data_IF_063103794462
#
_entry.id   IF_063103794462
#
_cell.length_a   1.000
_cell.length_b   1.000
_cell.length_c   1.000
_cell.angle_alpha   90.00
_cell.angle_beta   90.00
_cell.angle_gamma   90.00
#
_symmetry.space_group_name_H-M   'P 1'
#
loop_
_entity.id
_entity.type
_entity.pdbx_description
1 polymer ?
#
# COMPACT_ATOMS: atom_id res chain seq x y z
N UNK A 1 -14.82 15.02 22.21
CA UNK A 1 -14.70 14.21 20.93
C UNK A 1 -12.92 14.36 21.14
N UNK A 2 -12.40 15.37 21.15
CA UNK A 2 -11.00 14.91 21.13
C UNK A 2 -10.40 13.85 21.49
N UNK A 3 -10.97 13.69 23.31
CA UNK A 3 -10.35 12.54 23.90
C UNK A 3 -10.43 10.79 23.21
N UNK A 4 -11.41 11.15 22.77
CA UNK A 4 -11.86 9.90 22.64
C UNK A 4 -10.96 9.64 20.53
N UNK A 5 -10.95 10.40 19.93
CA UNK A 5 -10.23 10.56 19.18
C UNK A 5 -8.71 10.67 19.10
N UNK A 6 -8.15 10.90 19.96
CA UNK A 6 -6.48 10.62 20.59
C UNK A 6 -6.15 9.17 20.89
N UNK A 7 -7.58 8.41 21.67
CA UNK A 7 -7.43 6.76 22.02
C UNK A 7 -7.54 5.98 20.81
N UNK A 8 -8.34 6.66 20.00
CA UNK A 8 -8.32 5.53 18.71
C UNK A 8 -7.35 5.86 18.12
N UNK A 9 -7.00 6.94 17.72
CA UNK A 9 -5.56 6.93 17.04
C UNK A 9 -4.05 6.06 17.57
N UNK A 10 -4.35 6.39 18.85
CA UNK A 10 -3.42 5.75 19.59
C UNK A 10 -3.13 4.29 19.39
N UNK A 11 -4.55 3.57 19.32
CA UNK A 11 -5.05 2.20 19.23
C UNK A 11 -4.30 1.62 17.43
N UNK A 12 -4.53 2.79 16.47
CA UNK A 12 -4.18 2.92 15.35
C UNK A 12 -2.70 2.48 15.28
N UNK A 13 -2.04 3.04 16.03
CA UNK A 13 -0.49 3.21 15.72
C UNK A 13 -0.11 1.90 16.69
N UNK A 14 -0.47 1.16 17.66
CA UNK A 14 -0.43 0.09 18.12
C UNK A 14 -0.72 -1.26 17.63
N UNK A 15 -2.24 -0.97 16.77
CA UNK A 15 -2.22 -2.15 15.85
C UNK A 15 -0.96 -2.37 14.40
N UNK A 16 -0.78 -0.98 14.09
CA UNK A 16 0.30 -0.93 12.77
C UNK A 16 1.66 -1.37 13.86
N UNK A 17 2.28 -1.02 15.07
CA UNK A 17 3.28 -2.05 15.27
C UNK A 17 3.06 -3.32 15.61
N UNK A 18 1.66 -3.86 15.93
CA UNK A 18 1.67 -5.18 16.59
C UNK A 18 1.62 -6.24 15.16
N UNK A 19 1.24 -5.29 13.84
CA UNK A 19 0.98 -5.83 12.46
C UNK A 19 2.41 -6.32 12.15
N UNK A 20 3.26 -5.67 12.43
CA UNK A 20 4.71 -5.50 11.77
C UNK A 20 5.49 -6.87 12.45
N UNK A 21 4.57 -7.42 13.29
CA UNK A 21 5.12 -8.80 14.55
C UNK A 21 4.35 -10.15 14.56
N UNK A 22 3.15 -9.52 13.70
CA UNK A 22 2.23 -11.06 13.66
C UNK A 22 2.30 -11.92 12.59
N UNK A 23 3.17 -11.27 10.81
CA UNK A 23 3.21 -11.29 9.58
C UNK A 23 1.72 -11.20 9.03
N UNK A 24 1.69 -12.07 8.01
CA UNK A 24 0.29 -12.50 7.40
C UNK A 24 -0.45 -11.48 7.18
N UNK A 25 -1.75 -11.19 7.03
CA UNK A 25 -2.54 -9.78 6.94
C UNK A 25 -2.51 -8.60 7.31
N UNK A 26 -2.26 -8.88 8.85
CA UNK A 26 -1.76 -8.02 9.87
C UNK A 26 -0.17 -7.12 9.13
N UNK A 27 0.49 -7.60 9.25
CA UNK A 27 1.75 -6.70 8.14
C UNK A 27 1.99 -6.16 7.10
N UNK A 28 1.03 -7.05 6.25
CA UNK A 28 0.28 -6.47 4.88
C UNK A 28 -0.50 -4.93 5.24
N UNK A 29 -0.89 -4.87 6.13
CA UNK A 29 -2.37 -3.98 6.38
C UNK A 29 -1.40 -2.25 6.80
N UNK A 30 -0.40 -2.95 7.93
CA UNK A 30 0.55 -1.92 8.58
C UNK A 30 1.75 -1.81 7.13
N UNK A 31 1.99 -2.32 6.41
CA UNK A 31 2.98 -2.21 5.07
C UNK A 31 2.23 -0.94 4.13
N UNK A 32 0.51 -1.25 3.86
CA UNK A 32 -0.32 -0.58 2.49
C UNK A 32 -0.23 0.62 3.29
N UNK A 33 -0.69 0.85 4.84
CA UNK A 33 -1.45 2.07 5.38
C UNK A 33 0.13 3.07 5.53
N UNK A 34 1.43 2.48 5.66
CA UNK A 34 2.80 3.27 5.92
C UNK A 34 2.48 3.50 4.71
N UNK A 35 2.81 2.87 3.37
CA UNK A 35 2.83 3.25 2.12
C UNK A 35 1.57 4.85 1.41
N UNK A 36 0.38 4.71 2.23
CA UNK A 36 -0.76 5.35 2.11
C UNK A 36 -0.53 6.42 2.85
N UNK A 37 0.35 7.16 4.21
CA UNK A 37 0.46 7.96 4.86
C UNK A 37 1.51 8.41 4.23
N UNK A 38 2.89 7.78 3.35
CA UNK A 38 3.88 8.47 2.90
C UNK A 38 3.13 9.06 1.05
N UNK A 39 2.39 8.62 0.81
CA UNK A 39 1.82 9.17 -0.41
C UNK A 39 1.25 10.63 -0.14
N UNK A 40 0.07 10.49 0.85
CA UNK A 40 -0.44 11.58 1.74
C UNK A 40 0.67 12.74 1.60
N UNK A 41 1.62 12.72 2.85
CA UNK A 41 2.75 13.19 2.76
C UNK A 41 3.63 14.14 1.66
N UNK A 42 3.83 12.99 0.66
CA UNK A 42 4.53 13.45 -0.61
C UNK A 42 3.37 14.21 -1.60
N UNK A 43 2.17 14.02 -1.69
CA UNK A 43 1.06 15.10 -2.28
C UNK A 43 1.08 16.57 -1.78
N UNK A 44 1.18 16.30 -0.35
CA UNK A 44 0.90 17.71 0.25
C UNK A 44 2.37 18.60 0.70
N UNK A 45 3.56 17.36 0.45
CA UNK A 45 4.46 18.45 -0.31
C UNK A 45 5.16 18.72 -2.07
N UNK A 46 3.95 19.00 -2.25
CA UNK A 46 3.87 18.78 -4.31
C UNK A 46 4.28 18.01 -5.14
N UNK A 47 4.38 16.94 -4.77
CA UNK A 47 4.52 15.79 -5.58
C UNK A 47 3.38 15.98 -6.28
N UNK A 48 3.15 16.20 -7.83
CA UNK A 48 2.32 16.08 -8.74
C UNK A 48 2.54 14.88 -9.73
N UNK A 49 3.13 14.53 -10.11
CA UNK A 49 3.17 13.14 -10.81
C UNK A 49 2.03 11.86 -10.69
N UNK A 50 1.45 12.04 -11.68
CA UNK A 50 0.55 10.85 -12.07
C UNK A 50 0.62 9.23 -11.54
N UNK A 51 2.05 8.66 -11.30
CA UNK A 51 1.76 8.02 -11.14
C UNK A 51 1.60 7.36 -9.28
N UNK A 52 1.79 8.36 -8.76
CA UNK A 52 0.82 8.63 -7.33
C UNK A 52 -0.70 8.22 -7.19
N UNK A 53 -1.11 8.51 -8.31
CA UNK A 53 -2.44 8.20 -8.21
C UNK A 53 -2.87 7.17 -8.77
N UNK A 54 -1.93 6.60 -9.09
CA UNK A 54 -2.04 4.82 -9.90
C UNK A 54 -1.47 4.00 -8.24
N UNK A 55 -0.25 4.85 -7.96
CA UNK A 55 -0.19 3.57 -6.80
C UNK A 55 -0.84 4.01 -5.46
N UNK A 56 -1.82 5.02 -5.49
CA UNK A 56 -2.86 5.15 -4.04
C UNK A 56 -4.23 4.08 -4.86
N UNK A 57 -4.56 4.11 -6.18
CA UNK A 57 -5.67 3.28 -6.78
C UNK A 57 -5.19 1.64 -6.21
N UNK A 58 -3.44 1.07 -6.92
CA UNK A 58 -3.14 -0.24 -6.20
C UNK A 58 -3.40 -0.03 -4.82
N UNK A 59 -2.72 0.49 -3.65
CA UNK A 59 -3.07 0.44 -2.65
C UNK A 59 -4.79 -0.42 -2.10
N UNK A 60 -5.31 0.61 -2.53
CA UNK A 60 -7.17 0.51 -3.00
C UNK A 60 -7.41 -1.04 -3.38
N UNK A 61 -6.85 -1.06 -4.20
CA UNK A 61 -7.24 -2.89 -4.62
C UNK A 61 -6.45 -3.64 -4.01
N UNK A 62 -5.44 -3.55 -3.36
CA UNK A 62 -4.63 -4.28 -2.65
C UNK A 62 -5.74 -4.49 -1.22
N UNK A 63 -5.82 -3.47 -0.42
CA UNK A 63 -6.75 -3.82 0.70
C UNK A 63 -8.12 -4.56 0.34
N UNK A 64 -8.56 -4.17 -0.62
CA UNK A 64 -10.00 -4.47 -1.29
C UNK A 64 -9.71 -6.29 -1.16
N UNK A 65 -8.77 -6.74 -1.93
CA UNK A 65 -8.77 -8.06 -2.48
C UNK A 65 -7.82 -9.05 -1.12
N UNK A 66 -7.18 -8.31 -0.47
CA UNK A 66 -7.12 -8.81 0.59
C UNK A 66 -7.85 -9.36 1.57
N UNK A 67 -9.18 -7.97 1.83
CA UNK A 67 -9.88 -8.26 2.77
C UNK A 67 -11.40 -9.25 2.03
N UNK A 68 -11.77 -9.77 0.71
CA UNK A 68 -12.22 -10.07 -0.35
C UNK A 68 -13.60 -9.39 -0.11
N UNK A 69 -13.05 -8.25 -0.45
CA UNK A 69 -14.49 -7.04 -0.29
C UNK A 69 -15.39 -7.54 -1.98
N UNK A 70 -16.41 -7.42 -1.74
CA UNK A 70 -17.12 -7.73 -2.89
C UNK A 70 -17.53 -9.19 -3.49
N UNK A 71 -18.03 -10.03 -4.33
CA UNK A 71 -17.76 -11.09 -4.67
C UNK A 71 -17.86 -11.45 -6.41
N UNK A 72 -17.32 -10.65 -7.18
CA UNK A 72 -17.48 -10.13 -8.26
C UNK A 72 -16.11 -11.09 -9.01
N UNK A 73 -15.95 -11.92 -9.73
CA UNK A 73 -14.65 -12.30 -10.32
C UNK A 73 -13.75 -11.95 -12.02
N UNK A 74 -14.54 -11.17 -12.37
CA UNK A 74 -15.10 -10.32 -13.66
C UNK A 74 -14.46 -8.80 -12.80
N UNK A 75 -14.66 -8.05 -11.70
CA UNK A 75 -14.09 -7.11 -10.94
C UNK A 75 -12.89 -7.75 -10.66
N UNK A 76 -12.41 -9.16 -9.45
CA UNK A 76 -10.93 -9.32 -9.54
C UNK A 76 -10.13 -9.46 -10.58
N UNK A 77 -10.36 -10.25 -11.76
CA UNK A 77 -9.61 -10.40 -12.68
C UNK A 77 -9.40 -8.79 -13.27
N UNK A 78 -9.88 -8.18 -13.12
CA UNK A 78 -9.45 -6.66 -13.61
C UNK A 78 -8.31 -5.93 -12.64
N UNK A 79 -8.49 -5.93 -11.40
CA UNK A 79 -7.43 -6.37 -10.20
C UNK A 79 -6.44 -6.37 -10.64
N UNK A 80 -6.31 -7.46 -10.60
CA UNK A 80 -5.31 -8.53 -11.05
C UNK A 80 -4.08 -7.85 -12.28
N UNK A 81 -4.95 -7.04 -13.15
CA UNK A 81 -4.40 -6.67 -14.58
C UNK A 81 -3.30 -5.06 -13.87
N UNK A 82 -4.54 -4.54 -12.83
CA UNK A 82 -3.93 -3.14 -12.54
C UNK A 82 -3.34 -3.40 -11.23
N UNK A 83 -3.03 -4.58 -10.41
CA UNK A 83 -1.79 -5.36 -9.68
C UNK A 83 -0.49 -5.42 -10.29
N UNK A 84 -0.32 -5.78 -11.53
CA UNK A 84 0.41 -6.20 -12.25
C UNK A 84 1.40 -5.11 -13.25
N UNK A 85 0.42 -4.50 -14.13
CA UNK A 85 0.97 -3.45 -15.22
C UNK A 85 0.60 -1.65 -14.92
N UNK A 86 0.21 -1.03 -13.13
CA UNK A 86 -0.09 0.07 -13.30
C UNK A 86 0.85 0.75 -11.76
N UNK A 87 0.89 1.63 -11.97
CA UNK A 87 1.74 2.36 -10.64
C UNK A 87 3.18 2.46 -10.82
N UNK A 88 3.99 3.14 -10.42
CA UNK A 88 5.30 3.49 -9.97
C UNK A 88 5.61 2.31 -11.12
N UNK A 89 6.47 2.62 -12.19
CA UNK A 89 7.70 1.55 -12.79
C UNK A 89 6.76 0.11 -13.62
N UNK A 90 5.76 -0.10 -13.67
CA UNK A 90 5.55 -1.02 -13.70
C UNK A 90 4.79 -1.71 -15.00
N UNK A 91 4.81 -0.06 -15.90
CA UNK A 91 3.41 -0.65 -17.01
C UNK A 91 3.81 -1.53 -17.79
N UNK A 92 3.47 -2.30 -18.00
CA UNK A 92 3.42 -3.85 -18.88
C UNK A 92 2.09 -3.49 -19.94
N UNK A 93 2.57 -3.84 -21.03
CA UNK A 93 1.18 -3.36 -22.61
C UNK A 93 1.28 -5.39 -22.93
N UNK A 94 0.21 -6.00 -22.05
CA UNK A 94 -0.31 -7.12 -22.36
C UNK A 94 -1.94 -7.47 -22.41
N UNK A 95 -1.96 -8.25 -22.78
CA UNK A 95 -3.24 -8.61 -23.25
C UNK A 95 -4.57 -7.47 -23.49
N UNK A 96 -3.94 -6.98 -24.15
CA UNK A 96 -4.83 -5.43 -24.71
C UNK A 96 -5.03 -4.21 -23.41
N UNK A 97 -4.24 -4.46 -22.34
CA UNK A 97 -4.26 -3.62 -21.41
C UNK A 97 -3.55 -2.39 -21.72
N UNK A 98 -3.88 -1.26 -22.19
CA UNK A 98 -3.37 -0.37 -22.03
C UNK A 98 -4.03 0.86 -21.19
N UNK A 99 -2.93 2.09 -21.20
CA UNK A 99 -3.61 3.26 -20.70
C UNK A 99 -5.02 3.40 -21.32
N UNK A 100 -5.77 3.39 -22.31
CA UNK A 100 -7.25 3.42 -22.30
C UNK A 100 -8.07 2.95 -21.93
N UNK A 101 -7.29 1.14 -22.07
CA UNK A 101 -8.24 -0.16 -21.54
C UNK A 101 -8.45 -0.12 -20.02
N UNK A 102 -7.33 0.52 -19.00
CA UNK A 102 -7.08 1.12 -17.32
C UNK A 102 -8.21 2.05 -17.24
N UNK A 103 -8.20 3.30 -18.01
CA UNK A 103 -8.86 4.45 -18.10
C UNK A 103 -10.39 3.92 -18.02
N UNK A 104 -11.08 3.06 -19.08
CA UNK A 104 -12.38 2.85 -18.93
C UNK A 104 -12.56 1.84 -18.38
N UNK A 105 -11.85 0.81 -17.58
CA UNK A 105 -12.08 0.01 -16.10
C UNK A 105 -12.47 0.96 -15.39
N UNK A 106 -11.24 2.17 -15.07
CA UNK A 106 -12.01 2.83 -13.68
C UNK A 106 -12.94 3.80 -14.12
N UNK A 107 -13.46 4.21 -15.21
CA UNK A 107 -14.65 4.91 -15.14
C UNK A 107 -16.18 4.21 -15.63
N UNK A 108 -15.48 3.32 -15.83
CA UNK A 108 -16.91 1.94 -16.36
C UNK A 108 -16.69 3.00 -18.13
N UNK A 109 -17.35 1.65 -18.81
CA UNK A 109 -17.55 1.75 -20.86
C UNK A 109 -18.08 1.19 -21.37
N UNK A 110 -19.58 1.68 -21.54
CA UNK A 110 -20.38 0.22 -22.16
C UNK A 110 -21.63 -0.16 -21.39
N UNK A 111 -20.89 -1.42 -21.31
CA UNK A 111 -21.55 -2.76 -20.12
C UNK A 111 -20.83 -2.64 -19.27
N UNK A 112 -19.52 -2.26 -19.33
CA UNK A 112 -18.17 -2.92 -18.31
C UNK A 112 -18.50 -1.62 -17.44
N UNK A 113 -18.84 -2.25 -15.83
CA UNK A 113 -19.08 -1.33 -14.79
C UNK A 113 -17.70 -0.84 -13.99
N UNK A 114 -17.67 0.40 -13.39
CA UNK A 114 -16.87 1.28 -13.11
C UNK A 114 -16.29 0.27 -11.82
N UNK A 115 -14.73 0.13 -12.22
CA UNK A 115 -13.67 -0.61 -11.14
C UNK A 115 -13.79 0.20 -9.66
N UNK A 116 -13.70 1.61 -10.23
CA UNK A 116 -13.60 2.46 -9.31
C UNK A 116 -14.90 2.48 -8.24
N UNK A 117 -15.94 2.63 -8.71
CA UNK A 117 -17.21 2.75 -8.39
C UNK A 117 -17.48 1.74 -6.84
N UNK A 118 -17.28 0.17 -8.08
CA UNK A 118 -17.74 -0.80 -7.77
C UNK A 118 -16.83 -1.07 -5.86
N UNK A 119 -15.42 -0.52 -6.16
CA UNK A 119 -14.47 -1.04 -4.95
C UNK A 119 -14.98 0.22 -3.87
N UNK A 120 -15.55 1.42 -4.09
CA UNK A 120 -16.13 2.20 -3.64
C UNK A 120 -17.41 2.14 -2.12
N UNK A 121 -18.33 1.00 -3.02
CA UNK A 121 -19.64 0.43 -3.16
C UNK A 121 -19.77 -0.62 -2.06
N UNK A 122 -18.53 -1.42 -2.23
CA UNK A 122 -18.18 -2.97 -1.58
C UNK A 122 -17.30 -3.05 -0.31
N UNK A 123 -16.60 -1.55 -0.52
CA UNK A 123 -15.53 -1.74 1.01
C UNK A 123 -16.09 -0.68 2.22
N UNK A 124 -16.26 -1.48 3.51
CA UNK A 124 -16.64 -0.92 4.45
C UNK A 124 -16.28 0.86 4.82
N UNK A 125 -16.77 1.79 5.40
CA UNK A 125 -16.47 3.14 5.29
C UNK A 125 -15.15 3.33 6.16
N UNK A 126 -15.02 2.08 6.73
CA UNK A 126 -13.75 2.09 7.84
C UNK A 126 -12.48 1.28 7.50
N UNK A 127 -12.53 0.97 6.44
CA UNK A 127 -11.41 0.42 5.39
C UNK A 127 -10.43 1.24 5.02
N UNK A 128 -9.27 0.69 4.58
CA UNK A 128 -8.09 1.31 4.12
C UNK A 128 -8.68 1.54 2.96
N UNK A 129 -8.92 0.78 2.12
CA UNK A 129 -9.98 0.78 0.80
C UNK A 129 -10.54 2.14 0.36
N UNK A 130 -11.52 2.07 1.46
CA UNK A 130 -12.49 3.17 1.19
C UNK A 130 -11.24 4.76 1.52
N UNK A 131 -10.82 4.31 2.59
CA UNK A 131 -10.01 5.65 3.18
C UNK A 131 -9.21 6.56 1.69
N UNK A 132 -8.59 5.49 1.24
CA UNK A 132 -7.72 5.75 0.26
C UNK A 132 -8.53 6.30 -0.78
N UNK A 133 -9.94 5.73 -1.69
CA UNK A 133 -10.61 6.55 -2.23
C UNK A 133 -11.28 7.87 -1.96
N UNK A 134 -11.72 8.03 -0.90
CA UNK A 134 -12.05 9.30 -0.32
C UNK A 134 -11.38 10.26 -0.22
N UNK A 135 -9.65 10.09 -0.37
CA UNK A 135 -8.61 10.83 -0.31
C UNK A 135 -8.44 11.28 -1.68
N UNK A 136 -8.53 9.41 -2.43
CA UNK A 136 -8.65 10.76 -4.09
C UNK A 136 -9.64 11.72 -4.72
N UNK A 137 -10.59 11.17 -4.28
CA UNK A 137 -12.04 12.15 -4.57
C UNK A 137 -11.54 13.44 -3.95
N UNK A 138 -10.90 13.50 -2.71
CA UNK A 138 -10.78 15.28 -2.09
C UNK A 138 -9.98 16.05 -2.15
N UNK A 139 -8.99 14.87 -2.47
CA UNK A 139 -7.49 15.73 -2.52
C UNK A 139 -6.46 15.58 -3.69
N UNK A 140 -7.12 14.60 -4.70
CA UNK A 140 -6.52 14.07 -6.03
C UNK A 140 -6.87 14.33 -7.38
N UNK A 141 -8.36 15.03 -7.02
CA UNK A 141 -9.17 15.41 -8.35
C UNK A 141 -9.97 13.95 -8.78
N UNK A 142 -9.99 12.73 -7.81
CA UNK A 142 -10.54 11.86 -7.90
C UNK A 142 -10.83 10.36 -9.59
N UNK A 143 -11.56 9.82 -9.16
CA UNK A 143 -11.56 8.87 -10.85
C UNK A 143 -11.47 9.61 -12.06
N UNK A 144 -11.59 10.82 -12.31
CA UNK A 144 -11.71 11.29 -13.88
C UNK A 144 -10.05 12.12 -14.01
N UNK A 145 -9.45 11.82 -12.21
CA UNK A 145 -8.12 12.37 -12.36
C UNK A 145 -6.77 10.69 -12.98
N UNK A 146 -7.40 10.33 -12.10
CA UNK A 146 -7.06 8.71 -12.76
C UNK A 146 -6.98 8.83 -13.90
N UNK A 147 -8.19 8.23 -14.58
CA UNK A 147 -8.74 7.99 -15.45
C UNK A 147 -7.74 9.28 -16.86
N UNK A 148 -7.60 9.78 -16.40
CA UNK A 148 -7.07 11.05 -17.32
C UNK A 148 -5.45 10.60 -17.62
N UNK A 149 -4.75 10.16 -16.27
CA UNK A 149 -3.56 9.87 -16.05
C UNK A 149 -3.18 8.08 -16.61
N UNK A 150 -4.28 7.64 -16.62
CA UNK A 150 -3.97 6.09 -17.72
C UNK A 150 -4.63 6.94 -19.21
N UNK A 151 -5.38 7.67 -19.73
CA UNK A 151 -5.66 7.88 -21.08
C UNK A 151 -4.64 8.54 -21.47
N UNK A 152 -3.51 9.00 -20.73
CA UNK A 152 -2.76 10.40 -21.59
C UNK A 152 -1.36 10.31 -21.40
N UNK A 153 -1.24 9.99 -20.10
CA UNK A 153 0.18 9.25 -18.97
C UNK A 153 0.76 8.09 -19.16
N UNK A 154 0.25 6.96 -19.11
CA UNK A 154 0.78 5.69 -18.85
C UNK A 154 1.82 5.54 -19.03
N UNK A 155 2.25 6.11 -20.24
CA UNK A 155 3.90 6.08 -20.94
C UNK A 155 4.66 7.17 -20.92
N UNK A 156 4.62 7.71 -19.84
CA UNK A 156 5.43 8.94 -19.47
C UNK A 156 6.92 8.59 -18.83
N UNK A 157 7.54 9.30 -18.64
CA UNK A 157 8.96 9.23 -18.09
C UNK A 157 8.80 9.05 -16.51
N UNK A 158 8.87 7.55 -16.13
CA UNK A 158 8.72 6.68 -14.96
C UNK A 158 7.97 5.83 -15.02
N UNK A 159 7.46 5.43 -16.54
CA UNK A 159 6.22 3.99 -16.19
C UNK A 159 7.18 2.55 -16.31
N UNK A 160 8.73 3.02 -16.91
CA UNK A 160 8.83 1.75 -16.76
C UNK A 160 10.52 1.06 -16.11
N UNK A 161 10.17 0.74 -14.89
CA UNK A 161 11.20 0.69 -13.89
C UNK A 161 12.77 -0.37 -15.08
N UNK A 162 12.52 -1.01 -15.88
CA UNK A 162 13.56 -1.74 -16.53
C UNK A 162 14.42 -0.84 -17.72
N UNK A 163 13.74 0.27 -18.18
CA UNK A 163 14.36 1.09 -19.09
C UNK A 163 15.34 2.12 -18.43
N UNK A 164 16.39 2.14 -19.22
CA UNK A 164 17.69 3.14 -18.70
C UNK A 164 17.59 4.58 -18.67
N UNK A 165 15.92 4.81 -18.98
CA UNK A 165 15.72 6.60 -19.01
C UNK A 165 14.74 6.59 -17.40
N UNK A 166 14.31 5.46 -17.20
CA UNK A 166 13.97 5.34 -15.41
C UNK A 166 14.60 6.14 -14.12
N UNK A 167 14.25 7.39 -13.99
CA UNK A 167 14.81 7.79 -13.03
C UNK A 167 14.90 7.25 -11.54
N UNK A 168 16.66 7.47 -11.78
CA UNK A 168 16.62 6.70 -10.43
C UNK A 168 15.75 7.21 -8.84
N UNK A 169 15.60 8.51 -8.95
CA UNK A 169 14.57 9.22 -7.89
C UNK A 169 13.17 8.51 -7.84
N UNK A 170 12.38 7.84 -8.91
CA UNK A 170 11.14 7.47 -8.95
C UNK A 170 11.03 6.24 -7.85
N UNK A 171 10.15 5.84 -7.26
CA UNK A 171 9.62 5.22 -6.60
C UNK A 171 9.02 3.89 -7.17
N UNK A 172 9.26 2.97 -6.24
CA UNK A 172 8.23 1.19 -6.58
C UNK A 172 6.77 1.13 -6.71
N UNK A 173 6.29 0.45 -7.57
CA UNK A 173 4.47 0.51 -7.10
C UNK A 173 4.48 -0.30 -6.14
N UNK A 174 3.11 -0.32 -5.55
CA UNK A 174 2.67 -0.70 -3.81
C UNK A 174 2.94 -2.56 -4.01
N UNK A 175 2.22 -2.83 -5.47
CA UNK A 175 2.60 -4.15 -5.66
C UNK A 175 4.13 -4.45 -5.69
N UNK A 176 4.76 -4.07 -6.14
CA UNK A 176 6.67 -4.33 -5.95
C UNK A 176 7.07 -4.28 -5.08
N UNK A 177 6.73 -3.24 -4.31
CA UNK A 177 7.46 -2.88 -2.77
C UNK A 177 6.78 -4.20 -2.18
N UNK A 178 5.35 -4.76 -1.78
CA UNK A 178 5.57 -5.34 -1.32
C UNK A 178 5.86 -6.92 -1.50
N UNK A 179 5.87 -6.95 -3.08
CA UNK A 179 6.65 -8.07 -3.45
C UNK A 179 8.06 -8.39 -2.93
N UNK A 180 9.26 -7.02 -3.03
CA UNK A 180 10.54 -7.05 -2.67
C UNK A 180 10.60 -7.51 -0.86
N UNK A 181 9.49 -6.86 -0.25
CA UNK A 181 9.83 -6.69 1.44
C UNK A 181 9.52 -8.33 1.64
N UNK A 182 7.86 -9.02 0.92
CA UNK A 182 8.30 -9.84 1.85
C UNK A 182 9.17 -11.45 1.48
N UNK A 183 9.50 -10.99 0.21
CA UNK A 183 11.15 -12.17 -0.37
C UNK A 183 12.37 -11.53 0.11
N UNK A 184 12.77 -10.61 0.83
CA UNK A 184 13.49 -10.27 1.80
C UNK A 184 13.01 -10.55 2.73
N UNK A 185 12.36 -10.56 3.55
CA UNK A 185 12.18 -10.38 4.78
C UNK A 185 11.91 -12.46 5.19
N UNK A 186 11.79 -12.84 4.13
CA UNK A 186 11.51 -14.55 4.57
C UNK A 186 13.03 -15.17 4.24
N UNK A 187 13.89 -14.53 3.57
CA UNK A 187 15.35 -14.16 3.69
C UNK A 187 16.23 -13.64 4.90
N UNK A 188 15.77 -12.79 5.59
CA UNK A 188 16.40 -12.03 6.34
C UNK A 188 15.64 -11.46 7.38
N UNK A 189 14.84 -12.39 7.94
CA UNK A 189 13.45 -12.06 9.05
C UNK A 189 14.30 -11.23 10.30
N UNK A 190 14.97 -10.90 10.61
CA UNK A 190 15.69 -9.64 11.37
C UNK A 190 16.11 -8.55 10.66
N UNK A 191 15.37 -7.77 10.11
CA UNK A 191 15.18 -6.61 9.29
C UNK A 191 14.73 -5.70 10.14
N UNK A 192 15.57 -4.46 10.25
CA UNK A 192 15.62 -3.02 10.79
C UNK A 192 13.85 -2.94 10.43
N UNK A 193 13.22 -1.26 11.43
CA UNK A 193 12.25 -0.47 10.23
C UNK A 193 12.54 0.62 9.71
N UNK A 194 13.95 0.84 9.84
CA UNK A 194 14.62 1.77 8.51
C UNK A 194 14.55 0.82 7.44
N UNK A 195 15.19 -0.34 7.30
CA UNK A 195 15.08 -1.19 6.09
C UNK A 195 13.70 -1.48 5.30
N UNK A 196 12.55 -1.48 6.09
CA UNK A 196 11.31 -1.49 6.26
C UNK A 196 10.74 -0.14 5.20
N UNK A 197 11.04 1.18 5.58
CA UNK A 197 10.81 2.17 5.41
C UNK A 197 11.30 2.62 4.38
N UNK A 198 12.82 1.83 4.02
CA UNK A 198 13.29 2.04 2.57
C UNK A 198 12.30 1.57 1.40
N UNK A 199 12.21 0.28 1.88
CA UNK A 199 11.29 -0.65 1.03
C UNK A 199 10.00 -0.39 0.63
N UNK A 200 9.20 0.18 1.32
CA UNK A 200 7.88 0.78 1.59
C UNK A 200 8.29 2.05 0.76
N UNK A 201 8.96 3.12 1.10
CA UNK A 201 8.93 4.15 0.59
C UNK A 201 9.64 5.30 -0.11
N UNK A 202 11.06 4.47 -0.38
CA UNK A 202 12.63 4.56 -0.60
C UNK A 202 12.18 4.91 -2.62
N UNK A 203 13.51 5.25 -3.41
CA UNK A 203 13.27 5.53 -4.39
C UNK A 203 14.51 3.88 -5.21
N UNK A 204 13.70 4.00 -6.18
CA UNK A 204 15.01 2.87 -6.56
C UNK A 204 15.72 3.06 -6.70
N UNK A 205 16.38 3.73 -6.57
CA UNK A 205 18.11 4.25 -6.20
C UNK A 205 18.61 3.68 -4.96
N UNK A 206 18.32 4.00 -3.89
CA UNK A 206 18.29 3.37 -2.72
C UNK A 206 18.17 2.46 -2.32
N UNK A 207 17.30 1.97 -3.17
CA UNK A 207 16.64 -0.05 -2.67
C UNK A 207 17.84 -0.76 -3.24
N UNK A 208 18.34 0.08 -4.71
CA UNK A 208 19.29 -0.77 -5.57
C UNK A 208 20.56 -0.75 -5.06
N UNK A 209 20.78 -0.21 -4.30
CA UNK A 209 22.03 0.30 -3.76
C UNK A 209 21.78 -0.42 -2.37
N UNK A 210 20.56 -0.47 -1.70
CA UNK A 210 20.81 -1.55 -0.40
C UNK A 210 20.80 -3.26 -1.18
N UNK A 211 20.18 -3.40 -1.86
CA UNK A 211 19.77 -4.65 -2.70
C UNK A 211 21.60 -5.12 -3.03
N UNK A 212 22.25 -4.29 -3.32
CA UNK A 212 23.49 -5.00 -4.09
C UNK A 212 24.01 -5.14 -2.80
N UNK A 213 24.09 -4.59 -1.81
CA UNK A 213 25.13 -4.08 -0.68
C UNK A 213 25.11 -5.26 0.12
N UNK A 214 24.13 -5.71 0.27
CA UNK A 214 23.33 -6.60 1.30
C UNK A 214 23.37 -8.28 1.04
N UNK A 215 23.02 -8.21 -0.34
CA UNK A 215 23.17 -9.37 -1.12
C UNK A 215 23.64 -9.49 -2.43
N UNK A 216 23.39 -10.68 -2.78
CA UNK A 216 24.10 -11.11 -3.91
C UNK A 216 23.87 -10.62 -5.58
N UNK A 217 22.42 -9.51 -5.43
CA UNK A 217 21.96 -9.44 -6.43
C UNK A 217 22.07 -7.83 -7.23
N UNK A 218 22.28 -7.80 -7.67
CA UNK A 218 22.42 -6.33 -8.45
C UNK A 218 21.61 -5.05 -8.38
N UNK A 219 20.17 -5.51 -7.70
CA UNK A 219 18.94 -4.32 -8.19
C UNK A 219 17.79 -5.13 -7.73
N UNK A 220 17.21 -4.08 -7.27
CA UNK A 220 15.17 -4.90 -6.58
C UNK A 220 14.97 -5.77 -7.21
N UNK A 221 14.57 -5.25 -8.57
CA UNK A 221 13.81 -6.02 -9.90
C UNK A 221 14.26 -7.39 -10.13
N UNK A 222 15.96 -8.00 -10.15
CA UNK A 222 16.39 -8.49 -9.87
C UNK A 222 16.12 -9.88 -8.99
N UNK A 223 16.24 -9.36 -7.55
CA UNK A 223 15.74 -9.59 -6.27
C UNK A 223 14.51 -10.32 -6.41
N UNK A 224 13.62 -9.11 -6.81
CA UNK A 224 12.22 -10.05 -6.83
C UNK A 224 12.03 -11.18 -7.75
N UNK A 225 12.66 -10.68 -9.25
CA UNK A 225 12.31 -11.80 -10.43
C UNK A 225 13.20 -13.19 -9.98
N UNK A 226 14.01 -12.97 -9.20
CA UNK A 226 14.87 -14.31 -8.51
C UNK A 226 14.35 -15.35 -7.32
N UNK A 227 13.81 -14.62 -6.42
CA UNK A 227 13.35 -14.87 -5.23
C UNK A 227 11.59 -14.90 -5.23
N UNK A 228 10.63 -14.58 -6.21
CA UNK A 228 9.16 -14.61 -5.96
C UNK A 228 8.87 -15.92 -5.65
N UNK A 229 9.41 -17.09 -5.44
CA UNK A 229 9.06 -18.35 -5.50
C UNK A 229 8.66 -19.13 -6.16
N UNK A 230 8.61 -18.66 -7.77
CA UNK A 230 8.36 -19.25 -8.63
C UNK A 230 9.72 -19.87 -9.67
N UNK A 231 9.59 -20.51 -10.57
CA UNK A 231 10.80 -20.80 -11.38
C UNK A 231 10.66 -20.32 -13.53
N UNK A 232 11.55 -20.13 -13.75
CA UNK A 232 11.27 -19.81 -15.52
C UNK A 232 10.19 -19.70 -16.09
N UNK A 233 8.90 -20.51 -15.74
CA UNK A 233 8.16 -20.51 -16.48
C UNK A 233 6.85 -19.84 -15.54
N UNK A 234 7.01 -18.92 -14.23
CA UNK A 234 5.81 -18.24 -13.53
C UNK A 234 6.33 -17.21 -13.07
N UNK A 235 5.97 -16.25 -11.98
CA UNK A 235 6.28 -15.63 -11.21
C UNK A 235 6.86 -14.29 -12.50
N UNK A 236 7.05 -13.30 -11.38
CA UNK A 236 7.84 -11.83 -11.74
C UNK A 236 8.76 -11.96 -13.05
N UNK A 237 9.09 -10.87 -13.95
CA UNK A 237 10.11 -11.25 -15.31
C UNK A 237 10.41 -9.91 -15.59
N UNK A 238 11.13 -9.71 -15.94
CA UNK A 238 11.88 -8.18 -16.90
C UNK A 238 11.87 -9.06 -18.14
N UNK A 239 10.74 -8.30 -19.23
CA UNK A 239 10.99 -8.40 -20.69
C UNK A 239 11.38 -7.94 -21.44
N UNK A 240 12.39 -8.09 -22.49
CA UNK A 240 12.68 -6.73 -23.02
C UNK A 240 11.21 -6.86 -24.36
N UNK A 241 11.04 -5.52 -24.89
CA UNK A 241 10.36 -5.24 -25.60
C UNK A 241 11.06 -5.17 -27.09
N UNK A 242 9.73 -4.85 -27.48
CA UNK A 242 10.65 -5.19 -29.36
C UNK A 242 11.23 -4.19 -29.81
N UNK A 243 11.20 -2.89 -29.57
CA UNK A 243 11.88 -1.71 -29.54
C UNK A 243 13.63 -1.50 -28.46
N UNK A 244 13.51 -2.60 -27.92
CA UNK A 244 14.82 -2.93 -26.85
C UNK A 244 14.78 -1.96 -25.42
N UNK A 245 13.05 -2.06 -25.26
CA UNK A 245 12.93 -1.47 -23.79
C UNK A 245 12.63 -2.58 -22.75
N UNK A 246 12.41 -2.62 -21.82
CA UNK A 246 12.18 -3.23 -20.90
C UNK A 246 11.30 -3.22 -19.80
N UNK A 247 9.99 -4.48 -19.70
CA UNK A 247 9.17 -4.00 -18.84
C UNK A 247 9.06 -4.96 -18.10
N UNK A 248 8.64 -4.84 -16.64
CA UNK A 248 8.24 -5.81 -15.73
C UNK A 248 7.41 -6.38 -15.66
N UNK A 249 6.96 -7.53 -15.75
CA UNK A 249 5.91 -8.34 -16.10
C UNK A 249 4.93 -9.64 -15.43
N UNK A 250 4.02 -9.69 -15.51
CA UNK A 250 3.87 -11.36 -14.23
C UNK A 250 3.81 -12.35 -15.43
N UNK A 251 4.05 -13.48 -15.47
CA UNK A 251 3.70 -14.93 -16.17
C UNK A 251 2.80 -15.21 -16.01
N UNK A 252 1.69 -14.91 -16.69
CA UNK A 252 0.04 -14.99 -16.26
C UNK A 252 -0.86 -14.30 -17.53
N UNK A 253 -2.06 -13.98 -17.29
CA UNK A 253 -2.87 -13.24 -17.40
C UNK A 253 -3.28 -12.16 -16.18
N UNK A 254 -2.60 -10.99 -16.31
CA UNK A 254 -2.84 -10.47 -14.80
C UNK A 254 -2.08 -11.22 -13.84
N UNK A 255 -1.99 -10.51 -12.69
CA UNK A 255 -1.16 -11.02 -11.42
C UNK A 255 -1.59 -12.28 -10.95
N UNK A 256 -1.16 -13.43 -11.03
CA UNK A 256 -1.88 -14.89 -10.16
C UNK A 256 -2.53 -14.56 -8.97
N UNK A 257 -4.01 -14.69 -8.90
CA UNK A 257 -4.72 -14.69 -7.66
C UNK A 257 -4.06 -15.39 -6.80
N UNK A 258 -3.72 -16.63 -6.90
CA UNK A 258 -2.83 -17.30 -5.57
C UNK A 258 -1.40 -17.21 -5.01
N UNK A 259 -1.14 -16.45 -6.15
CA UNK A 259 0.17 -15.85 -5.34
C UNK A 259 0.12 -14.61 -4.86
N UNK A 260 -1.14 -13.57 -5.23
CA UNK A 260 -1.42 -12.88 -4.10
C UNK A 260 -1.82 -12.80 -2.75
N UNK A 261 -2.95 -13.82 -2.71
CA UNK A 261 -3.15 -14.79 -1.71
C UNK A 261 -2.23 -14.93 -0.68
N UNK A 262 -1.07 -15.58 -1.36
CA UNK A 262 -0.13 -16.19 -0.74
C UNK A 262 0.70 -15.35 -0.05
N UNK A 263 0.37 -13.97 -0.90
CA UNK A 263 1.18 -13.23 -0.16
C UNK A 263 0.95 -12.23 0.80
N UNK A 264 -0.12 -11.88 1.11
CA UNK A 264 -0.98 -11.37 2.03
C UNK A 264 -1.63 -12.59 3.21
N UNK A 265 -1.60 -13.87 2.31
CA UNK A 265 -1.85 -14.88 4.04
C UNK A 265 -0.73 -15.17 4.82
N UNK A 266 0.53 -15.22 4.19
CA UNK A 266 2.12 -15.64 4.41
C UNK A 266 3.39 -14.35 4.51
N UNK A 267 2.79 -13.20 4.74
CA UNK A 267 3.62 -12.03 4.59
C UNK A 267 4.44 -12.37 5.64
N UNK A 268 5.96 -12.19 5.70
CA UNK A 268 6.47 -12.63 6.92
C UNK A 268 6.58 -11.65 7.98
N UNK A 269 6.20 -11.52 9.01
CA UNK A 269 6.53 -10.95 10.34
C UNK A 269 8.38 -10.74 10.70
N UNK A 270 8.54 -9.68 11.48
CA UNK A 270 9.66 -9.28 12.07
C UNK A 270 9.70 -9.28 13.47
N UNK A 271 10.84 -9.51 14.28
CA UNK A 271 10.60 -8.84 15.71
C UNK A 271 10.88 -7.22 15.97
N UNK A 272 9.82 -6.60 16.86
CA UNK A 272 10.02 -5.40 17.32
C UNK A 272 11.68 -4.73 17.54
N UNK A 273 12.05 -3.53 16.85
CA UNK A 273 13.18 -3.16 17.45
C UNK A 273 13.05 -2.36 19.08
N UNK A 274 13.95 -2.03 19.31
CA UNK A 274 13.93 -1.27 20.39
C UNK A 274 13.32 -0.14 20.77
N UNK A 275 13.53 0.57 19.47
CA UNK A 275 13.26 2.20 19.43
C UNK A 275 11.18 1.95 19.27
N UNK A 276 10.72 0.77 18.79
CA UNK A 276 9.30 0.59 18.39
C UNK A 276 8.80 -0.25 20.00
N UNK A 277 9.85 -0.44 20.69
CA UNK A 277 9.35 -1.14 22.24
C UNK A 277 9.06 0.42 22.93
N UNK A 278 9.87 0.77 22.98
CA UNK A 278 9.80 2.51 23.66
C UNK A 278 8.77 2.88 22.98
N UNK A 279 8.66 2.92 21.78
CA UNK A 279 7.07 3.81 21.08
C UNK A 279 5.55 3.04 21.65
N UNK A 280 5.66 1.65 22.12
CA UNK A 280 4.57 1.29 22.64
C UNK A 280 4.67 1.20 24.09
N UNK A 281 5.53 1.25 25.43
CA UNK A 281 6.29 1.90 26.05
C UNK A 281 5.59 3.60 26.19
N UNK A 282 6.16 4.37 25.44
CA UNK A 282 5.04 6.17 25.51
C UNK A 282 3.93 5.76 24.97
N UNK A 283 3.40 5.35 24.12
CA UNK A 283 1.63 4.78 23.76
C UNK A 283 1.08 4.39 25.21
N UNK A 284 1.64 3.32 25.59
CA UNK A 284 1.05 2.75 26.79
C UNK A 284 0.66 4.05 27.84
N UNK A 285 2.10 4.93 28.43
CA UNK A 285 1.85 5.74 29.31
C UNK A 285 0.96 6.87 29.15
N UNK A 286 0.86 7.37 27.38
CA UNK A 286 -0.26 8.74 27.45
C UNK A 286 -1.65 7.87 27.38
N UNK A 287 -1.36 6.87 27.08
CA UNK A 287 -3.01 6.25 27.30
C UNK A 287 -3.84 6.04 28.99
N UNK A 288 -2.31 5.19 29.57
CA UNK A 288 -2.79 5.81 30.95
C UNK A 288 -3.17 7.16 31.58
N UNK A 289 -2.08 8.40 31.19
CA UNK A 289 -2.58 9.69 31.51
C UNK A 289 -3.82 10.47 31.13
N UNK A 290 -4.63 9.53 29.79
CA UNK A 290 -5.78 10.09 29.03
C UNK A 290 -7.14 9.56 30.44
N UNK A 291 -6.49 8.03 30.54
CA UNK A 291 -7.65 7.44 31.76
C UNK A 291 -7.81 7.69 32.88
N UNK A 292 -6.91 8.22 33.27
CA UNK A 292 -6.40 9.11 34.73
C UNK A 292 -6.94 10.43 34.79
N UNK A 293 -6.84 10.88 33.53
CA UNK A 293 -7.29 12.37 34.01
C UNK A 293 -8.95 12.75 33.36
N UNK A 294 -9.08 11.52 32.87
CA UNK A 294 -10.97 11.13 32.70
C UNK A 294 -11.63 10.72 33.91
N UNK A 295 -10.69 10.17 34.91
CA UNK A 295 -11.46 9.68 36.19
C UNK A 295 -11.18 10.63 37.15
N UNK A 296 -10.63 11.07 37.23
CA UNK A 296 -10.66 12.79 37.99
C UNK A 296 -11.54 13.79 37.17
N UNK A 297 -11.61 13.58 35.87
CA UNK A 297 -13.21 14.43 35.83
C UNK A 297 -14.81 13.96 36.27
N UNK A 298 -14.89 12.65 35.94
CA UNK A 298 -16.17 11.85 36.61
C UNK A 298 -15.93 12.01 37.81
N UNK A 299 -14.94 12.35 38.44
CA UNK A 299 -15.09 11.97 39.73
C UNK A 299 -15.52 13.53 40.36
N UNK A 300 -14.89 14.50 39.56
CA UNK A 300 -15.49 15.88 40.04
C UNK A 300 -16.81 16.20 39.78
N UNK A 301 -17.14 15.94 38.40
CA UNK A 301 -18.63 15.82 38.15
C UNK A 301 -19.46 15.47 38.83
N UNK A 302 -19.19 14.08 39.87
CA UNK A 302 -20.21 13.58 40.28
C UNK A 302 -20.32 13.84 41.82
N UNK A 303 -18.94 14.78 42.36
CA UNK A 303 -18.94 15.32 43.43
C UNK A 303 -19.59 16.74 43.69
N UNK A 304 -19.96 17.34 42.26
CA UNK A 304 -20.81 18.79 41.82
C UNK A 304 -22.22 17.93 41.94
N UNK A 305 -22.19 17.12 41.27
CA UNK A 305 -23.80 16.58 41.41
C UNK A 305 -24.25 16.00 42.77
N UNK A 306 -23.13 15.31 43.49
CA UNK A 306 -23.91 15.39 44.91
C UNK A 306 -23.37 16.79 45.42
N UNK A 307 -22.89 17.70 45.38
CA UNK A 307 -23.54 18.86 46.04
C UNK A 307 -24.56 19.47 45.74
N UNK A 308 -24.92 19.92 44.59
CA UNK A 308 -26.22 20.18 44.28
C UNK A 308 -27.64 19.25 44.88
N UNK A 309 -27.50 17.75 44.65
CA UNK A 309 -28.54 17.13 45.64
C UNK A 309 -28.49 17.35 47.01
N UNK A 310 -27.34 18.05 47.83
CA UNK A 310 -27.00 18.00 49.47
C UNK A 310 -27.99 19.47 49.01
N UNK A 311 -27.65 20.73 48.59
CA UNK A 311 -28.16 21.77 48.88
C UNK A 311 -29.85 21.74 47.77
N UNK A 312 -30.38 20.99 47.42
CA UNK A 312 -31.85 20.97 47.43
C UNK A 312 -32.42 20.25 48.60
#
# INVERSE_FOLDING_TARGET
>A
MALAASIEAYGKQLEIIQGWTNGGLDMFESASALMFEAAKTAIQNGESSGFILEDLFQLAIIDFVAHGYGNDPEMEAMMMHFLESTGSGSHGIHENWDGNSFAEAVLGAGDTPSLYQYMYENSPENSLCHEILDYMDTECGGVEALADQYENHYSDNGAYIGNSDYPGSSGLSPMLRLALMSEYLAIYPQTTQDTINLFLTGSIEEIDTFISENTSYDSAISFICENDGYEDDRGWRLLETSDGGYIIDWYGTGLDETYFENLYSYFPGRELTEEEVEEVNRIGDQVKMLQQTLLYWLKICRDEQMAIARNT
#
